data_IF_866307572760
#
_entry.id   IF_866307572760
#
_cell.length_a   1.000
_cell.length_b   1.000
_cell.length_c   1.000
_cell.angle_alpha   90.00
_cell.angle_beta   90.00
_cell.angle_gamma   90.00
#
_symmetry.space_group_name_H-M   'P 1'
#
loop_
_entity.id
_entity.type
_entity.pdbx_description
1 polymer ?
#
# COMPACT_ATOMS: atom_id res chain seq x y z
N UNK A 1 80.43 2.22 20.76
CA UNK A 1 79.44 1.46 21.54
C UNK A 1 78.57 1.99 22.32
N UNK A 2 77.49 1.95 22.30
CA UNK A 2 76.01 2.14 23.16
C UNK A 2 75.48 4.15 22.68
N UNK A 3 74.92 4.11 21.82
CA UNK A 3 73.61 3.49 21.94
C UNK A 3 72.89 4.62 23.33
N UNK A 4 71.86 5.90 22.75
CA UNK A 4 70.29 6.25 23.53
C UNK A 4 69.66 6.63 22.49
N UNK A 5 68.63 5.78 22.09
CA UNK A 5 67.69 6.12 20.73
C UNK A 5 66.24 6.77 22.01
N UNK A 6 65.65 7.63 22.32
CA UNK A 6 64.49 8.52 22.20
C UNK A 6 63.55 8.93 21.69
N UNK A 7 62.77 7.92 21.44
CA UNK A 7 61.89 8.62 19.97
C UNK A 7 60.47 8.93 21.48
N UNK A 8 60.20 10.26 21.56
CA UNK A 8 59.03 10.79 21.92
C UNK A 8 57.88 10.33 21.52
N UNK A 9 56.82 10.03 21.89
CA UNK A 9 55.44 10.43 21.27
C UNK A 9 54.89 11.09 20.73
N UNK A 10 54.16 11.11 19.92
CA UNK A 10 53.25 12.11 19.41
C UNK A 10 51.76 11.38 18.89
N UNK A 11 50.87 10.98 20.14
CA UNK A 11 49.53 10.08 18.93
C UNK A 11 48.58 11.50 18.96
N UNK A 12 48.78 11.46 17.84
CA UNK A 12 47.59 12.67 17.67
C UNK A 12 46.33 11.69 17.29
N UNK A 13 45.63 11.97 17.59
CA UNK A 13 44.10 11.69 17.47
C UNK A 13 43.50 11.18 15.72
N UNK A 14 43.45 10.40 15.55
CA UNK A 14 42.21 10.10 14.67
C UNK A 14 41.18 10.81 14.88
N UNK A 15 40.77 11.54 13.77
CA UNK A 15 39.38 12.08 13.87
C UNK A 15 38.64 11.06 13.37
N UNK A 16 37.73 10.65 14.50
CA UNK A 16 36.22 10.00 13.99
C UNK A 16 35.82 10.31 13.47
N UNK A 17 35.21 9.90 12.03
CA UNK A 17 34.29 10.45 11.25
C UNK A 17 33.14 10.30 11.83
N UNK A 18 32.66 12.13 11.43
CA UNK A 18 31.32 12.29 12.00
C UNK A 18 30.40 11.21 11.29
N UNK A 19 29.51 10.60 12.33
CA UNK A 19 28.18 10.10 11.90
C UNK A 19 27.64 10.89 10.85
N UNK A 20 27.58 10.89 9.96
CA UNK A 20 26.61 11.72 8.79
C UNK A 20 24.96 10.86 9.38
N UNK A 21 24.53 11.27 10.21
CA UNK A 21 22.90 10.89 10.67
C UNK A 21 22.54 11.45 9.45
N UNK A 22 22.26 10.45 7.93
CA UNK A 22 21.27 10.93 7.35
C UNK A 22 19.84 10.84 7.49
N UNK A 23 19.36 12.32 7.74
CA UNK A 23 17.73 12.31 7.85
C UNK A 23 17.31 11.35 7.04
N UNK A 24 16.83 10.46 7.57
CA UNK A 24 15.81 9.62 6.43
C UNK A 24 15.01 10.14 6.52
N UNK A 25 15.13 10.85 4.33
CA UNK A 25 13.99 11.36 4.11
C UNK A 25 12.49 11.07 4.62
N UNK A 26 11.88 11.87 5.24
CA UNK A 26 10.48 12.12 5.96
C UNK A 26 9.22 12.11 4.32
N UNK A 27 9.21 11.04 4.32
CA UNK A 27 7.70 10.94 3.47
C UNK A 27 6.42 10.40 3.92
N UNK A 28 5.58 10.51 3.10
CA UNK A 28 4.41 10.36 3.20
C UNK A 28 3.44 9.20 2.47
N UNK A 29 3.03 8.02 2.75
CA UNK A 29 2.46 7.54 2.59
C UNK A 29 0.76 7.51 2.46
N UNK A 30 0.10 8.15 1.32
CA UNK A 30 -1.56 7.69 1.28
C UNK A 30 -2.09 6.50 0.63
N UNK A 31 -3.02 5.72 1.69
CA UNK A 31 -3.53 4.58 1.24
C UNK A 31 -5.16 4.69 0.71
N UNK A 32 -5.32 4.42 -0.25
CA UNK A 32 -6.79 4.41 -0.67
C UNK A 32 -7.41 3.07 -1.46
N UNK A 33 -8.79 2.92 -1.32
CA UNK A 33 -9.22 2.32 -1.87
C UNK A 33 -9.66 3.13 -3.33
N UNK A 34 -9.10 2.44 -5.13
CA UNK A 34 -10.06 2.55 -5.90
C UNK A 34 -11.25 1.97 -6.39
N UNK A 35 -12.06 2.10 -6.42
CA UNK A 35 -13.23 1.39 -7.60
C UNK A 35 -13.46 2.02 -8.88
N UNK A 36 -13.47 0.77 -9.56
CA UNK A 36 -13.82 0.97 -11.28
C UNK A 36 -15.04 0.31 -11.61
N UNK A 37 -15.67 0.71 -12.34
CA UNK A 37 -16.84 0.24 -13.47
C UNK A 37 -16.67 -1.48 -13.48
N UNK A 38 -17.85 -2.13 -13.76
CA UNK A 38 -17.57 -3.31 -14.22
C UNK A 38 -17.56 -2.90 -15.74
N UNK A 39 -17.05 -3.56 -16.67
CA UNK A 39 -16.95 -3.59 -17.92
C UNK A 39 -16.71 -4.94 -18.74
N UNK A 40 -17.65 -5.31 -19.69
CA UNK A 40 -18.93 -4.14 -20.01
C UNK A 40 -19.97 -4.08 -19.28
N UNK A 41 -20.08 -4.67 -18.46
CA UNK A 41 -21.38 -4.78 -17.21
C UNK A 41 -20.64 -4.07 -16.06
N UNK A 42 -21.25 -2.72 -15.89
CA UNK A 42 -21.20 -2.38 -14.14
C UNK A 42 -22.19 -3.09 -13.76
N UNK A 43 -21.84 -3.63 -12.61
CA UNK A 43 -22.89 -4.44 -11.37
C UNK A 43 -22.13 -3.84 -10.32
N UNK A 44 -22.88 -4.59 -9.13
CA UNK A 44 -22.19 -4.43 -7.82
C UNK A 44 -21.23 -5.86 -7.69
N UNK A 45 -21.30 -6.61 -8.22
CA UNK A 45 -20.32 -7.84 -8.30
C UNK A 45 -19.08 -7.88 -8.86
N UNK A 46 -19.64 -6.86 -10.45
CA UNK A 46 -18.77 -6.63 -11.47
C UNK A 46 -17.37 -5.62 -11.16
N UNK A 47 -17.73 -4.78 -10.29
CA UNK A 47 -17.11 -3.58 -9.95
C UNK A 47 -15.92 -3.74 -9.30
N UNK A 48 -14.76 -3.66 -9.72
CA UNK A 48 -13.37 -3.92 -9.43
C UNK A 48 -12.67 -2.75 -8.68
N UNK A 49 -12.62 -3.70 -7.38
CA UNK A 49 -11.71 -2.79 -5.90
C UNK A 49 -10.17 -3.41 -6.42
N UNK A 50 -9.33 -2.45 -5.75
CA UNK A 50 -7.72 -2.49 -5.52
C UNK A 50 -7.47 -0.99 -4.48
N UNK A 51 -6.55 -1.44 -3.73
CA UNK A 51 -5.19 -0.35 -3.14
C UNK A 51 -4.91 0.39 -3.91
N UNK A 52 -4.75 1.71 -3.55
CA UNK A 52 -4.02 2.25 -4.51
C UNK A 52 -3.15 3.51 -3.31
N UNK A 53 -1.50 3.26 -3.54
CA UNK A 53 -0.45 4.01 -2.13
C UNK A 53 -0.19 5.11 -2.99
N UNK A 54 -0.14 6.20 -2.52
CA UNK A 54 0.73 7.34 -3.06
C UNK A 54 1.91 7.91 -2.06
N UNK A 55 2.86 7.90 -3.14
CA UNK A 55 4.39 8.20 -2.14
C UNK A 55 4.29 9.71 -2.22
N UNK A 56 5.00 10.55 -1.44
CA UNK A 56 5.14 12.22 -1.57
C UNK A 56 6.51 12.31 -2.28
N UNK A 57 7.27 11.20 -2.57
CA UNK A 57 7.91 11.11 -3.43
C UNK A 57 7.65 11.29 -5.44
N UNK A 58 6.54 11.12 -5.45
CA UNK A 58 5.65 11.01 -6.88
C UNK A 58 5.93 10.10 -7.12
N UNK A 59 6.22 8.87 -6.49
CA UNK A 59 5.95 7.58 -6.87
C UNK A 59 4.41 6.99 -6.55
N UNK A 60 4.03 5.78 -6.74
CA UNK A 60 2.42 5.39 -6.56
C UNK A 60 2.48 3.42 -6.93
N UNK A 61 1.88 3.02 -5.95
CA UNK A 61 1.48 1.36 -6.21
C UNK A 61 0.30 1.22 -6.11
N UNK A 62 -0.23 0.37 -6.97
CA UNK A 62 -1.23 -0.20 -7.36
C UNK A 62 -1.51 -1.87 -7.06
N UNK A 63 -1.87 -2.47 -5.90
CA UNK A 63 -2.02 -3.71 -5.42
C UNK A 63 -3.86 -4.36 -5.33
N UNK A 64 -3.95 -5.16 -6.06
CA UNK A 64 -5.43 -5.24 -6.64
C UNK A 64 -5.16 -7.34 -6.42
N UNK A 65 -6.20 -8.04 -6.95
CA UNK A 65 -6.27 -9.56 -7.16
C UNK A 65 -7.51 -9.54 -8.75
N UNK A 66 -6.57 -10.23 -9.65
CA UNK A 66 -7.04 -10.54 -10.74
C UNK A 66 -7.66 -11.61 -11.49
N UNK A 67 -8.13 -11.48 -12.02
CA UNK A 67 -8.91 -13.48 -12.36
C UNK A 67 -10.20 -13.69 -12.02
N UNK A 68 -10.86 -14.91 -12.18
CA UNK A 68 -11.91 -14.95 -11.83
C UNK A 68 -12.08 -15.74 -10.63
N UNK A 69 -13.55 -15.96 -10.09
CA UNK A 69 -13.95 -16.81 -9.55
C UNK A 69 -13.00 -18.63 -9.16
N UNK A 70 -12.69 -18.67 -8.08
CA UNK A 70 -11.22 -19.84 -7.88
C UNK A 70 -10.38 -20.00 -8.68
N UNK A 71 -9.60 -18.89 -9.95
CA UNK A 71 -8.31 -18.19 -10.07
C UNK A 71 -8.04 -16.72 -10.44
N UNK A 72 -7.80 -16.43 -9.06
CA UNK A 72 -7.40 -15.22 -8.75
C UNK A 72 -5.97 -15.35 -8.64
N UNK A 73 -5.45 -14.35 -8.82
CA UNK A 73 -3.71 -13.94 -8.62
C UNK A 73 -3.83 -12.39 -8.37
N UNK A 74 -3.17 -12.33 -7.10
CA UNK A 74 -2.57 -11.08 -6.78
C UNK A 74 -0.89 -10.59 -7.71
N UNK A 75 -1.56 -9.18 -8.12
CA UNK A 75 -0.77 -8.50 -8.94
C UNK A 75 -0.47 -7.05 -8.35
N UNK A 76 0.88 -6.64 -8.20
CA UNK A 76 1.31 -5.13 -7.98
C UNK A 76 1.69 -4.41 -9.13
N UNK A 77 1.43 -3.42 -9.55
CA UNK A 77 1.85 -1.79 -10.32
C UNK A 77 2.25 -1.01 -9.95
N UNK A 78 3.71 -0.36 -10.65
CA UNK A 78 4.45 0.55 -9.86
C UNK A 78 4.29 1.65 -10.68
N UNK A 79 4.42 3.27 -10.69
CA UNK A 79 3.88 4.03 -11.15
C UNK A 79 2.91 4.29 -12.33
N UNK A 80 2.11 3.79 -12.33
CA UNK A 80 0.65 3.92 -12.76
C UNK A 80 0.40 5.32 -13.07
N UNK A 81 -0.46 5.30 -14.17
CA UNK A 81 -1.41 6.70 -14.42
C UNK A 81 -1.95 6.70 -13.19
N UNK A 82 -2.65 8.16 -12.53
CA UNK A 82 -3.95 8.21 -11.63
C UNK A 82 -4.89 7.60 -11.78
N UNK A 83 -5.58 6.83 -10.69
CA UNK A 83 -6.99 6.39 -11.23
C UNK A 83 -8.13 6.82 -12.12
N UNK A 84 -8.04 8.22 -11.67
CA UNK A 84 -9.14 8.97 -12.59
C UNK A 84 -8.82 9.33 -13.48
N UNK A 85 -7.85 9.30 -14.29
CA UNK A 85 -7.23 9.01 -15.55
C UNK A 85 -8.00 7.91 -16.34
N UNK A 86 -8.23 6.78 -16.00
CA UNK A 86 -8.77 5.31 -16.43
C UNK A 86 -10.49 5.65 -16.75
N UNK A 87 -10.87 5.41 -18.02
CA UNK A 87 -12.20 5.46 -18.51
C UNK A 87 -13.18 4.40 -17.67
N UNK A 88 -12.78 3.39 -16.53
CA UNK A 88 -13.67 2.81 -16.09
C UNK A 88 -13.86 3.31 -14.45
N UNK A 89 -13.12 4.49 -14.37
CA UNK A 89 -12.49 5.17 -13.03
C UNK A 89 -14.13 5.27 -12.48
N UNK A 90 -14.14 4.88 -10.96
CA UNK A 90 -15.98 5.10 -10.37
C UNK A 90 -15.33 6.20 -9.16
N UNK A 91 -14.27 5.84 -8.32
CA UNK A 91 -14.08 6.44 -6.93
C UNK A 91 -13.20 6.46 -6.06
N UNK A 92 -12.24 7.19 -5.80
CA UNK A 92 -11.24 6.95 -4.75
C UNK A 92 -11.85 7.50 -3.31
N UNK A 93 -11.46 6.64 -2.69
CA UNK A 93 -11.77 6.34 -1.08
C UNK A 93 -10.31 6.40 -0.42
N UNK A 94 -10.44 7.37 0.12
CA UNK A 94 -9.31 8.07 1.32
C UNK A 94 -8.97 7.03 2.22
N UNK A 95 -8.35 6.16 3.16
CA UNK A 95 -8.13 5.23 4.16
C UNK A 95 -7.16 6.17 4.98
N UNK A 96 -5.80 6.36 4.81
CA UNK A 96 -5.16 7.06 5.75
C UNK A 96 -3.66 7.58 5.44
N UNK A 97 -3.38 8.49 6.20
CA UNK A 97 -2.22 9.39 5.20
C UNK A 97 -1.25 9.03 7.01
N UNK A 98 0.28 8.12 6.64
CA UNK A 98 1.38 7.96 7.36
C UNK A 98 2.46 8.63 7.26
N UNK A 99 3.07 9.18 8.18
CA UNK A 99 4.43 9.76 7.76
C UNK A 99 5.64 8.41 8.17
N UNK A 100 6.19 8.24 7.18
CA UNK A 100 7.31 7.29 7.34
C UNK A 100 8.94 7.40 6.44
N UNK A 101 9.45 6.49 6.57
CA UNK A 101 11.25 6.52 5.83
C UNK A 101 10.94 6.09 4.18
N UNK A 102 11.57 6.73 3.33
CA UNK A 102 11.31 6.82 2.42
C UNK A 102 11.43 5.21 2.02
N UNK A 103 11.93 4.40 2.76
CA UNK A 103 11.86 3.03 2.03
C UNK A 103 11.28 1.99 3.41
N UNK A 104 10.59 2.36 3.80
CA UNK A 104 9.49 1.83 4.43
C UNK A 104 8.10 1.17 3.43
N UNK A 105 8.47 -0.20 3.59
CA UNK A 105 7.09 -0.66 2.92
C UNK A 105 5.93 -1.59 3.76
N UNK A 106 6.45 -1.13 4.75
CA UNK A 106 4.68 -1.85 5.69
C UNK A 106 3.86 -2.32 5.15
N UNK A 107 2.95 -0.88 4.72
CA UNK A 107 1.93 -1.16 4.52
C UNK A 107 1.62 -1.81 3.31
N UNK A 108 2.26 -1.59 2.30
CA UNK A 108 2.36 -2.89 1.34
C UNK A 108 3.13 -3.84 1.20
N UNK A 109 3.52 -4.30 2.10
CA UNK A 109 4.03 -5.75 2.42
C UNK A 109 3.28 -6.13 3.41
N UNK A 110 2.23 -5.72 4.18
CA UNK A 110 0.70 -6.18 4.62
C UNK A 110 -0.06 -6.40 3.97
N UNK A 111 -0.34 -5.63 2.55
CA UNK A 111 -1.23 -5.78 1.99
C UNK A 111 -0.66 -6.99 1.05
N UNK A 112 0.28 -7.33 0.50
CA UNK A 112 0.64 -8.30 -0.22
C UNK A 112 0.92 -9.91 0.53
N UNK A 113 0.79 -9.97 1.66
CA UNK A 113 0.50 -11.30 2.54
C UNK A 113 -1.19 -11.49 2.82
N UNK A 114 -2.13 -10.47 2.45
CA UNK A 114 -3.64 -10.63 2.47
C UNK A 114 -3.74 -11.74 1.48
N UNK A 115 -4.16 -12.95 2.35
CA UNK A 115 -4.63 -14.26 1.35
C UNK A 115 -5.56 -13.73 0.19
N UNK A 116 -5.54 -14.87 -0.94
CA UNK A 116 -5.93 -15.41 -2.09
C UNK A 116 -6.98 -16.51 -2.11
N UNK A 117 -8.16 -16.37 -1.52
CA UNK A 117 -9.29 -17.04 -1.49
C UNK A 117 -9.83 -17.69 -3.00
N UNK A 118 -9.19 -18.66 -3.26
CA UNK A 118 -10.01 -19.45 -4.62
C UNK A 118 -10.40 -20.89 -3.77
N UNK A 119 -11.07 -20.99 -2.66
CA UNK A 119 -11.78 -21.91 -2.45
C UNK A 119 -13.25 -21.42 -2.50
N UNK A 120 -13.15 -20.20 -1.64
CA UNK A 120 -14.63 -19.71 -2.20
C UNK A 120 -15.43 -19.08 -2.95
N UNK A 121 -16.30 -19.39 -3.51
CA UNK A 121 -17.04 -19.11 -5.02
C UNK A 121 -17.82 -17.52 -4.87
N UNK A 122 -17.67 -17.38 -3.75
CA UNK A 122 -18.28 -15.55 -3.36
C UNK A 122 -16.85 -14.34 -3.13
N UNK A 123 -16.00 -15.16 -3.27
CA UNK A 123 -14.99 -14.41 -2.76
C UNK A 123 -14.42 -13.74 -3.99
N UNK A 124 -13.99 -12.51 -3.95
CA UNK A 124 -13.36 -11.86 -4.92
C UNK A 124 -12.74 -10.84 -4.41
N UNK A 125 -12.30 -9.49 -5.62
CA UNK A 125 -11.94 -8.37 -5.50
C UNK A 125 -12.12 -7.42 -3.93
N UNK A 126 -13.16 -7.60 -4.00
CA UNK A 126 -13.72 -6.54 -2.79
C UNK A 126 -13.81 -7.12 -1.24
N UNK A 127 -13.65 -8.56 -1.60
CA UNK A 127 -14.14 -8.74 -0.64
C UNK A 127 -11.88 -9.32 0.17
N UNK A 128 -11.14 -9.46 -0.87
CA UNK A 128 -9.47 -9.04 -0.64
C UNK A 128 -9.85 -7.51 -0.13
N UNK A 129 -10.24 -7.16 -0.35
CA UNK A 129 -10.16 -5.19 0.39
C UNK A 129 -10.39 -5.52 2.30
N UNK A 130 -11.32 -5.79 2.24
CA UNK A 130 -11.97 -6.10 3.12
C UNK A 130 -10.58 -6.99 4.14
N UNK A 131 -10.22 -8.07 3.54
CA UNK A 131 -9.11 -8.60 4.08
C UNK A 131 -7.90 -7.94 4.42
N UNK A 132 -8.06 -7.13 3.29
CA UNK A 132 -6.54 -6.73 3.51
C UNK A 132 -6.44 -4.91 4.23
N UNK A 133 -7.29 -4.42 4.86
CA UNK A 133 -8.18 -3.39 5.70
C UNK A 133 -7.58 -4.02 6.95
N UNK A 134 -8.69 -5.29 7.31
CA UNK A 134 -8.57 -6.25 8.68
C UNK A 134 -7.24 -6.17 8.89
N UNK A 135 -6.18 -6.89 8.05
CA UNK A 135 -4.69 -7.43 8.00
C UNK A 135 -3.76 -5.71 9.03
N UNK A 136 -4.47 -4.69 8.07
CA UNK A 136 -3.61 -3.50 8.57
C UNK A 136 -3.80 -2.90 10.18
N UNK A 137 -5.51 -3.48 10.03
CA UNK A 137 -5.51 -2.65 11.13
C UNK A 137 -5.10 -4.11 13.03
N UNK A 138 -4.80 -5.09 12.15
CA UNK A 138 -4.60 -6.64 13.32
C UNK A 138 -2.51 -6.08 13.29
N UNK A 139 -2.31 -5.32 12.16
CA UNK A 139 -0.83 -5.23 12.09
C UNK A 139 -1.06 -3.03 13.16
N UNK A 140 -1.62 -2.66 13.42
CA UNK A 140 -1.79 -1.70 14.41
C UNK A 140 -1.28 -0.58 13.47
N UNK A 141 -1.32 -0.80 12.02
CA UNK A 141 -1.52 0.26 11.19
C UNK A 141 -2.34 1.34 10.93
N UNK A 142 -3.28 0.36 10.86
CA UNK A 142 -4.70 1.48 10.52
C UNK A 142 -5.71 0.86 12.24
N UNK A 143 -6.24 1.94 12.36
CA UNK A 143 -7.47 2.08 13.67
C UNK A 143 -8.84 1.56 12.99
N UNK A 144 -9.35 1.17 13.71
CA UNK A 144 -10.14 0.32 13.66
C UNK A 144 -11.66 1.16 12.81
N UNK A 145 -11.50 2.63 13.80
CA UNK A 145 -12.60 3.54 12.99
C UNK A 145 -12.52 3.46 11.35
N UNK A 146 -11.18 4.31 11.27
CA UNK A 146 -11.05 3.96 9.40
C UNK A 146 -10.94 3.01 8.95
N UNK A 147 -10.61 1.40 9.36
CA UNK A 147 -11.13 0.23 8.38
C UNK A 147 -12.69 0.12 8.48
N UNK A 148 -13.86 0.62 9.41
CA UNK A 148 -15.04 0.63 8.95
C UNK A 148 -15.21 1.77 8.36
N UNK A 149 -15.23 3.02 8.68
CA UNK A 149 -15.29 4.06 7.77
C UNK A 149 -14.50 3.66 6.25
N UNK A 150 -13.52 3.18 6.04
CA UNK A 150 -13.26 2.56 4.46
C UNK A 150 -14.16 1.90 3.80
N UNK A 151 -13.96 0.34 4.83
CA UNK A 151 -15.24 -0.53 4.19
C UNK A 151 -16.42 0.00 4.11
N UNK A 152 -17.24 0.91 4.67
CA UNK A 152 -18.82 1.51 4.42
C UNK A 152 -18.88 2.19 3.32
N UNK A 153 -18.06 2.61 3.20
CA UNK A 153 -17.80 4.10 1.71
C UNK A 153 -17.29 3.36 0.64
N UNK A 154 -16.73 1.75 0.90
CA UNK A 154 -16.66 1.10 -0.30
C UNK A 154 -17.58 0.26 -0.68
N UNK A 155 -18.71 -0.23 0.30
CA UNK A 155 -19.97 -0.91 -0.06
C UNK A 155 -21.24 0.24 -0.75
N UNK A 156 -20.55 1.58 -0.25
CA UNK A 156 -22.18 2.61 -0.42
C UNK A 156 -21.43 2.58 -1.72
N UNK A 157 -20.24 2.84 -2.38
CA UNK A 157 -19.96 2.80 -3.62
C UNK A 157 -20.62 1.77 -4.95
N UNK A 158 -19.86 0.56 -4.30
CA UNK A 158 -20.59 -0.57 -4.95
C UNK A 158 -22.06 -1.21 -5.03
N UNK A 159 -22.95 -0.77 -4.42
CA UNK A 159 -24.56 -0.45 -4.10
C UNK A 159 -25.05 0.66 -4.66
N UNK A 160 -24.09 1.70 -5.25
CA UNK A 160 -24.85 2.79 -6.23
C UNK A 160 -24.50 1.72 -7.97
N UNK A 161 -24.21 1.34 -7.95
CA UNK A 161 -24.41 0.50 -9.20
C UNK A 161 -25.38 0.07 -10.13
N UNK A 162 -25.77 0.07 -11.38
CA UNK A 162 -26.99 -0.42 -11.78
C UNK A 162 -26.67 -1.71 -11.49
N UNK A 163 -29.05 -1.77 -10.90
CA UNK A 163 -29.59 -2.86 -11.11
C UNK A 163 -29.50 -3.84 -12.10
N UNK A 164 -28.64 -4.93 -12.17
CA UNK A 164 -28.64 -6.06 -13.56
C UNK A 164 -30.38 -6.31 -13.41
N UNK A 165 -30.84 -5.86 -14.58
CA UNK A 165 -31.57 -6.16 -14.98
C UNK A 165 -31.69 -7.51 -15.74
N UNK A 166 -32.41 -9.02 -14.91
CA UNK A 166 -32.01 -9.85 -14.98
C UNK A 166 -33.06 -10.32 -16.74
#
# INVERSE_FOLDING_TARGET
MSSTHKQDGIDHLSLAPSASYTTLDSISQTLYIVVNRGDPIDSYSMRHTSFWIEFSDGRNLLSHVCGAASFFEFEERWNEEQPQEAKNFERIIFVMTVRTTADDMTIRNTLRQTPVNNKERSWNCQTWIGDGLKRLQEAELLREVNTLSAADQMVDVLLEAPDEEE
#
